data_IF_783697699918
#
_entry.id   IF_783697699918
#
_cell.length_a   1.000
_cell.length_b   1.000
_cell.length_c   1.000
_cell.angle_alpha   90.00
_cell.angle_beta   90.00
_cell.angle_gamma   90.00
#
_symmetry.space_group_name_H-M   'P 1'
#
loop_
_entity.id
_entity.type
_entity.pdbx_description
1 polymer ?
#
# COMPACT_ATOMS: atom_id res chain seq x y z
N UNK A 1 1.15 -16.02 -5.46
CA UNK A 1 0.25 -14.91 -5.47
C UNK A 1 0.94 -14.00 -4.57
N UNK A 2 1.10 -12.63 -5.19
CA UNK A 2 1.93 -11.48 -5.04
C UNK A 2 0.85 -10.81 -3.41
N UNK A 3 -0.54 -11.43 -3.49
CA UNK A 3 -0.92 -10.98 -2.19
C UNK A 3 -0.36 -11.26 -0.67
N UNK A 4 -0.11 -10.32 0.08
CA UNK A 4 0.51 -11.37 1.32
C UNK A 4 -0.53 -11.65 2.48
N UNK A 5 -0.53 -12.91 3.08
CA UNK A 5 -1.12 -12.98 4.24
C UNK A 5 -1.25 -11.92 5.31
N UNK A 6 -2.06 -11.96 6.41
CA UNK A 6 -1.95 -10.48 7.50
C UNK A 6 -0.62 -11.20 8.48
N UNK A 7 -0.59 -12.76 8.50
CA UNK A 7 0.88 -13.75 9.13
C UNK A 7 2.01 -12.78 8.37
N UNK A 8 2.35 -12.91 7.35
CA UNK A 8 3.51 -12.57 6.03
C UNK A 8 3.75 -11.15 6.44
N UNK A 9 2.60 -10.27 6.70
CA UNK A 9 2.60 -9.15 7.11
C UNK A 9 3.40 -8.83 8.34
N UNK A 10 2.82 -9.23 9.31
CA UNK A 10 3.49 -8.91 10.90
C UNK A 10 4.79 -9.76 10.81
N UNK A 11 5.10 -10.71 10.40
CA UNK A 11 6.73 -11.08 9.94
C UNK A 11 7.74 -10.09 9.32
N UNK A 12 6.94 -9.54 8.11
CA UNK A 12 7.63 -8.45 7.10
C UNK A 12 8.01 -7.81 8.12
N UNK A 13 7.04 -7.00 9.17
CA UNK A 13 7.51 -6.12 10.01
C UNK A 13 8.32 -6.26 11.74
N UNK A 14 8.45 -7.55 11.59
CA UNK A 14 9.15 -8.23 12.83
C UNK A 14 10.74 -8.41 12.55
N UNK A 15 10.93 -8.23 10.78
CA UNK A 15 12.53 -8.52 10.49
C UNK A 15 12.80 -7.09 10.25
N UNK A 16 12.36 -6.35 10.01
CA UNK A 16 12.76 -4.70 10.03
C UNK A 16 13.50 -4.47 10.66
N UNK A 17 14.92 -3.68 10.83
CA UNK A 17 15.36 -3.06 11.61
C UNK A 17 15.03 -1.98 12.29
N UNK A 18 14.91 -2.19 13.96
CA UNK A 18 14.24 -1.12 14.76
C UNK A 18 14.63 0.20 14.31
N UNK A 19 14.05 0.91 14.10
CA UNK A 19 14.30 2.56 14.11
C UNK A 19 13.37 3.54 14.99
N UNK A 20 12.17 3.12 15.50
CA UNK A 20 11.63 3.82 15.67
C UNK A 20 11.32 4.38 17.36
N UNK A 21 11.73 5.40 17.59
CA UNK A 21 11.62 5.69 18.92
C UNK A 21 10.07 6.60 19.71
N UNK A 22 10.10 6.74 20.89
CA UNK A 22 9.06 7.52 21.59
C UNK A 22 9.55 7.51 23.31
N UNK A 23 9.43 8.43 23.24
CA UNK A 23 9.69 8.99 25.42
C UNK A 23 11.24 8.80 24.99
N UNK A 24 12.01 8.58 24.25
CA UNK A 24 13.58 8.57 24.08
C UNK A 24 13.69 7.04 24.46
N UNK A 25 12.69 6.06 23.88
CA UNK A 25 12.83 4.84 24.14
C UNK A 25 12.71 3.84 22.62
N UNK A 26 13.70 3.31 22.76
CA UNK A 26 13.77 2.62 21.29
C UNK A 26 12.43 1.69 21.34
N UNK A 27 11.53 1.46 20.22
CA UNK A 27 10.26 0.75 19.90
C UNK A 27 11.24 -0.48 19.20
N UNK A 28 11.17 -1.81 19.94
CA UNK A 28 12.28 -3.16 19.55
C UNK A 28 10.94 -3.63 18.55
N UNK A 29 9.80 -3.72 18.87
CA UNK A 29 8.81 -4.33 18.17
C UNK A 29 7.35 -3.49 18.16
N UNK A 30 7.19 -3.42 16.49
CA UNK A 30 6.55 -2.74 16.11
C UNK A 30 4.99 -3.12 16.34
N UNK A 31 5.01 -4.41 16.32
CA UNK A 31 4.08 -5.35 16.28
C UNK A 31 3.04 -5.35 17.57
N UNK A 32 3.91 -5.92 18.56
CA UNK A 32 3.72 -5.98 20.48
C UNK A 32 3.41 -4.62 21.11
N UNK A 33 4.28 -3.63 21.07
CA UNK A 33 4.40 -2.24 21.20
C UNK A 33 2.91 -1.77 21.87
N UNK A 34 2.52 -1.29 23.13
CA UNK A 34 1.49 -0.40 23.19
C UNK A 34 1.43 0.39 22.58
N UNK A 35 2.38 1.38 21.62
CA UNK A 35 2.15 2.72 21.30
C UNK A 35 1.82 2.45 19.48
N UNK A 36 2.41 1.22 19.36
CA UNK A 36 2.38 1.33 17.54
C UNK A 36 1.62 -0.20 17.23
N UNK A 37 1.01 -1.17 17.95
CA UNK A 37 0.29 -2.48 17.93
C UNK A 37 -0.65 -2.12 17.20
N UNK A 38 -1.96 -1.12 17.47
CA UNK A 38 -3.29 -0.57 16.97
C UNK A 38 -2.76 -0.15 15.79
N UNK A 39 -1.92 0.22 15.31
CA UNK A 39 -1.79 1.00 14.02
C UNK A 39 -1.50 -0.24 13.26
N UNK A 40 -0.46 -0.79 13.44
CA UNK A 40 -0.24 -2.33 12.87
C UNK A 40 -1.17 -2.84 12.40
N UNK A 41 -2.27 -3.50 13.51
CA UNK A 41 -3.52 -3.95 12.86
C UNK A 41 -5.06 -3.76 12.61
N UNK A 42 -4.56 -1.85 12.28
CA UNK A 42 -5.28 -1.08 11.68
C UNK A 42 -5.00 -1.31 9.90
N UNK A 43 -3.88 -0.82 9.79
CA UNK A 43 -2.89 -1.45 8.45
C UNK A 43 -3.16 -3.01 8.14
N UNK A 44 -2.80 -3.90 9.21
CA UNK A 44 -3.34 -5.06 8.65
C UNK A 44 -4.52 -6.00 8.61
N UNK A 45 -5.22 -5.19 8.94
CA UNK A 45 -6.83 -5.55 8.01
C UNK A 45 -6.91 -5.52 6.54
N UNK A 46 -6.65 -4.71 5.68
CA UNK A 46 -6.42 -5.02 4.19
C UNK A 46 -5.77 -6.23 3.91
N UNK A 47 -4.65 -7.06 4.73
CA UNK A 47 -4.47 -8.19 4.31
C UNK A 47 -5.19 -9.20 4.76
N UNK A 48 -6.14 -9.23 5.79
CA UNK A 48 -6.91 -10.09 6.30
C UNK A 48 -7.82 -10.20 5.15
N UNK A 49 -8.46 -8.86 5.01
CA UNK A 49 -10.06 -9.20 4.36
C UNK A 49 -9.69 -9.57 2.34
N UNK A 50 -8.45 -9.00 2.64
CA UNK A 50 -7.74 -9.45 0.82
C UNK A 50 -8.31 -11.08 1.05
N UNK A 51 -8.58 -11.57 1.84
CA UNK A 51 -8.41 -13.02 1.41
C UNK A 51 -10.34 -13.91 1.71
N UNK A 52 -10.83 -12.51 2.69
CA UNK A 52 -12.13 -12.79 3.11
C UNK A 52 -12.83 -12.38 1.20
N UNK A 53 -13.78 -13.66 0.97
CA UNK A 53 -14.34 -14.08 -0.18
C UNK A 53 -15.31 -13.08 -0.56
N UNK A 54 -16.07 -12.35 0.62
CA UNK A 54 -17.08 -10.90 0.53
C UNK A 54 -16.15 -9.79 0.34
N UNK A 55 -14.57 -9.49 0.53
CA UNK A 55 -14.42 -8.70 0.13
C UNK A 55 -13.01 -8.78 -0.62
N UNK A 56 -12.97 -9.73 -0.90
CA UNK A 56 -11.13 -9.89 -2.23
C UNK A 56 -11.57 -8.69 -3.54
N UNK A 57 -12.79 -9.08 -4.17
CA UNK A 57 -12.94 -8.25 -5.36
C UNK A 57 -12.79 -6.80 -5.17
N UNK A 58 -13.16 -5.76 -3.99
CA UNK A 58 -12.91 -4.79 -3.14
C UNK A 58 -11.42 -4.42 -3.01
N UNK A 59 -10.80 -5.59 -2.16
CA UNK A 59 -9.47 -5.07 -2.18
C UNK A 59 -8.51 -5.75 -2.84
N UNK A 60 -8.26 -5.92 -3.57
CA UNK A 60 -7.82 -6.45 -4.88
C UNK A 60 -8.37 -6.07 -6.27
N UNK A 61 -7.18 -6.45 -7.24
CA UNK A 61 -7.82 -5.71 -8.81
C UNK A 61 -6.60 -6.33 -9.75
N UNK A 62 -6.18 -6.48 -10.86
CA UNK A 62 -5.55 -6.89 -11.36
C UNK A 62 -4.55 -5.24 -11.89
N UNK A 63 -3.05 -5.92 -12.01
CA UNK A 63 -2.42 -4.86 -12.65
C UNK A 63 -2.20 -4.78 -13.50
N UNK A 64 -2.09 -3.30 -14.18
CA UNK A 64 -2.12 -3.10 -15.74
C UNK A 64 -0.50 -3.08 -16.05
N UNK A 65 0.13 -3.39 -15.28
CA UNK A 65 1.93 -4.02 -15.46
C UNK A 65 2.11 -5.44 -16.18
N UNK A 66 0.81 -6.53 -15.23
CA UNK A 66 1.42 -7.59 -15.56
C UNK A 66 0.98 -8.57 -15.36
N UNK A 67 -0.67 -8.08 -15.44
CA UNK A 67 -2.13 -8.35 -15.40
C UNK A 67 -2.45 -9.76 -13.75
N UNK A 68 -1.30 -9.76 -12.91
CA UNK A 68 -1.26 -10.72 -11.78
C UNK A 68 -2.37 -9.74 -10.48
N UNK A 69 -3.25 -10.83 -10.04
CA UNK A 69 -3.43 -9.90 -8.65
C UNK A 69 -2.81 -9.44 -7.99
N UNK A 70 -3.20 -8.35 -7.55
CA UNK A 70 -2.50 -7.04 -6.58
C UNK A 70 -3.52 -6.34 -5.49
N UNK A 71 -2.56 -5.52 -4.38
CA UNK A 71 -3.67 -5.01 -3.94
C UNK A 71 -3.93 -3.65 -4.66
N UNK A 72 -5.27 -3.20 -4.38
CA UNK A 72 -5.88 -2.06 -4.85
C UNK A 72 -5.31 -1.09 -4.64
N UNK A 73 -4.64 -0.92 -3.11
CA UNK A 73 -3.72 -0.10 -2.71
C UNK A 73 -2.14 0.14 -3.64
N UNK A 74 -2.32 -0.90 -4.58
CA UNK A 74 -1.16 -0.73 -4.99
C UNK A 74 -1.55 -0.36 -6.30
N UNK A 75 -2.41 0.09 -7.03
CA UNK A 75 -3.14 -0.07 -8.48
C UNK A 75 -2.79 1.39 -9.15
N UNK A 76 -2.97 1.78 -10.27
CA UNK A 76 -2.79 2.76 -10.81
C UNK A 76 -4.04 3.06 -11.54
N UNK A 77 -4.97 3.95 -11.48
CA UNK A 77 -6.06 4.59 -11.97
C UNK A 77 -5.85 4.87 -13.64
N UNK A 78 -6.83 3.86 -14.15
CA UNK A 78 -6.25 3.26 -15.80
C UNK A 78 -7.69 3.89 -15.84
N UNK A 79 -8.88 4.42 -15.35
CA UNK A 79 -10.38 3.95 -15.84
C UNK A 79 -10.99 5.54 -14.64
N UNK A 80 -12.16 5.83 -15.00
CA UNK A 80 -13.31 6.26 -13.99
C UNK A 80 -13.53 5.62 -12.99
N UNK A 81 -13.94 4.01 -13.31
CA UNK A 81 -14.17 3.44 -12.82
C UNK A 81 -13.09 2.67 -11.67
N UNK A 82 -12.06 2.97 -11.74
CA UNK A 82 -10.94 2.50 -10.48
C UNK A 82 -10.95 3.43 -9.82
N UNK A 83 -11.24 4.52 -9.84
CA UNK A 83 -11.31 5.38 -8.96
C UNK A 83 -12.59 5.39 -7.94
N UNK A 84 -14.20 4.83 -8.50
CA UNK A 84 -15.23 4.74 -8.12
C UNK A 84 -15.31 3.20 -6.92
N UNK A 85 -13.80 2.25 -7.39
CA UNK A 85 -13.66 1.31 -6.80
C UNK A 85 -12.87 1.85 -5.47
N UNK A 86 -11.26 2.55 -5.60
CA UNK A 86 -10.68 2.97 -4.61
C UNK A 86 -11.61 3.82 -3.89
N UNK A 87 -12.66 4.78 -3.69
CA UNK A 87 -13.40 5.45 -2.69
C UNK A 87 -14.26 4.09 -2.12
N UNK A 88 -14.90 3.34 -2.72
CA UNK A 88 -15.60 1.75 -2.13
C UNK A 88 -14.31 1.21 -1.03
N UNK A 89 -13.39 0.98 -1.59
CA UNK A 89 -12.51 0.14 -1.17
C UNK A 89 -11.90 1.29 0.31
N UNK A 90 -11.79 2.33 0.33
CA UNK A 90 -11.59 3.21 1.02
C UNK A 90 -12.66 3.19 2.38
N UNK A 91 -13.86 3.49 2.09
CA UNK A 91 -15.10 3.18 2.82
C UNK A 91 -14.92 1.75 3.59
N UNK A 92 -14.81 0.79 2.57
CA UNK A 92 -15.06 -0.77 4.05
C UNK A 92 -13.87 -0.88 4.64
N UNK A 93 -12.53 -0.30 4.23
CA UNK A 93 -11.50 -0.12 5.11
C UNK A 93 -11.68 0.51 6.76
N UNK A 94 -12.39 1.58 6.52
CA UNK A 94 -12.48 2.52 7.44
C UNK A 94 -14.30 2.07 8.50
N UNK A 95 -15.05 1.29 7.69
CA UNK A 95 -15.97 0.18 8.43
C UNK A 95 -15.41 -0.39 9.49
N UNK A 96 -14.19 -1.39 8.44
CA UNK A 96 -13.77 -2.47 9.01
C UNK A 96 -12.89 -2.14 10.31
N UNK A 97 -12.02 -0.64 10.35
CA UNK A 97 -11.34 -0.31 11.40
C UNK A 97 -11.58 0.73 11.98
N UNK A 98 -12.73 1.69 11.93
CA UNK A 98 -12.90 2.57 12.68
C UNK A 98 -11.79 4.21 12.89
N UNK A 99 -10.77 3.73 11.84
CA UNK A 99 -9.41 4.23 12.06
C UNK A 99 -9.16 4.74 10.70
N UNK A 100 -8.26 6.03 10.58
CA UNK A 100 -7.25 6.00 9.37
C UNK A 100 -5.96 4.73 8.84
N UNK A 101 -6.05 4.36 8.05
CA UNK A 101 -5.14 3.65 7.50
C UNK A 101 -3.85 4.25 6.59
N UNK A 102 -3.87 5.13 6.68
CA UNK A 102 -2.45 6.46 6.60
C UNK A 102 -1.59 5.63 5.85
N UNK A 103 -0.92 4.86 6.08
CA UNK A 103 0.81 3.98 5.33
C UNK A 103 -0.54 3.40 4.25
N UNK A 104 -1.28 3.25 4.10
CA UNK A 104 -1.79 2.87 2.32
C UNK A 104 -2.59 3.67 1.86
N UNK A 105 -3.58 4.46 1.76
CA UNK A 105 -4.02 5.81 1.47
C UNK A 105 -3.03 6.63 0.60
N UNK A 106 -2.27 7.26 1.83
CA UNK A 106 -1.47 8.24 1.09
C UNK A 106 -0.45 8.02 0.16
N UNK A 107 0.16 6.34 0.18
CA UNK A 107 0.87 5.80 -0.96
C UNK A 107 0.70 5.91 -2.33
N UNK A 108 -0.66 5.02 -1.97
CA UNK A 108 -1.78 5.10 -3.09
C UNK A 108 -1.77 6.01 -3.99
N UNK A 109 -2.22 7.47 -3.08
CA UNK A 109 -2.14 9.15 -3.74
C UNK A 109 -0.88 9.47 -4.29
N UNK A 110 0.09 8.78 -3.62
CA UNK A 110 1.52 9.24 -4.12
C UNK A 110 1.90 8.50 -5.38
N UNK A 111 1.36 7.11 -5.55
CA UNK A 111 2.12 6.13 -6.81
C UNK A 111 1.26 7.04 -7.92
N UNK A 112 0.13 7.33 -7.82
CA UNK A 112 -0.54 7.69 -8.82
C UNK A 112 -0.09 9.13 -9.19
N UNK A 113 -0.10 9.71 -8.58
CA UNK A 113 0.60 11.12 -8.46
C UNK A 113 1.89 11.15 -9.72
N UNK A 114 3.07 10.19 -8.77
CA UNK A 114 4.46 9.88 -9.16
C UNK A 114 4.48 9.36 -11.00
N UNK A 115 3.57 8.33 -10.91
CA UNK A 115 2.84 8.02 -12.49
C UNK A 115 2.78 8.83 -13.66
N UNK A 116 2.05 9.77 -13.42
CA UNK A 116 1.58 11.22 -14.19
C UNK A 116 2.94 11.77 -14.18
N UNK A 117 3.30 12.22 -13.19
CA UNK A 117 4.53 13.19 -13.16
C UNK A 117 5.91 13.09 -13.75
N UNK A 118 6.07 11.68 -13.53
CA UNK A 118 7.56 10.74 -14.06
C UNK A 118 7.17 11.21 -15.78
N UNK A 119 6.06 10.20 -16.38
CA UNK A 119 6.01 10.40 -17.73
C UNK A 119 5.90 11.74 -18.43
N UNK A 120 5.37 12.79 -17.80
CA UNK A 120 5.63 14.26 -18.29
C UNK A 120 7.33 14.65 -18.00
N UNK A 121 7.83 14.26 -17.07
CA UNK A 121 8.99 14.96 -17.30
C UNK A 121 9.65 13.97 -18.21
N UNK A 122 9.78 12.70 -18.13
CA UNK A 122 10.61 11.99 -19.02
C UNK A 122 10.12 12.54 -20.41
N UNK A 123 9.13 12.96 -21.04
CA UNK A 123 8.61 13.59 -22.15
C UNK A 123 9.02 14.88 -22.42
N UNK A 124 9.32 15.54 -21.51
CA UNK A 124 9.71 17.11 -21.68
C UNK A 124 11.49 17.17 -21.67
N UNK A 125 11.85 16.39 -21.24
CA UNK A 125 13.69 16.12 -20.58
C UNK A 125 14.22 15.03 -21.18
N UNK A 126 13.89 14.18 -21.65
CA UNK A 126 14.50 12.90 -22.75
C UNK A 126 14.89 12.02 -21.16
N UNK A 127 14.25 11.99 -20.22
CA UNK A 127 14.93 11.31 -18.52
C UNK A 127 14.12 10.11 -18.90
N UNK A 128 14.58 9.21 -17.73
CA UNK A 128 13.92 7.80 -17.35
C UNK A 128 13.54 7.46 -16.13
N UNK A 129 13.08 8.61 -15.66
CA UNK A 129 12.01 8.19 -14.31
C UNK A 129 10.68 7.51 -14.48
N UNK A 130 10.53 7.50 -15.74
CA UNK A 130 8.95 6.45 -16.01
C UNK A 130 9.45 5.01 -15.81
N UNK A 131 10.41 5.05 -16.66
CA UNK A 131 10.92 3.51 -16.80
C UNK A 131 11.21 2.46 -15.27
N UNK A 132 12.12 3.87 -14.86
CA UNK A 132 12.27 3.47 -13.32
C UNK A 132 11.17 2.93 -12.45
N UNK A 133 10.30 4.03 -12.32
CA UNK A 133 8.89 3.92 -11.62
C UNK A 133 8.33 2.92 -11.85
N UNK A 134 8.08 2.27 -13.28
CA UNK A 134 7.47 0.88 -13.40
C UNK A 134 8.40 0.20 -12.79
N UNK A 135 9.42 -0.44 -13.24
CA UNK A 135 10.05 -1.03 -12.99
C UNK A 135 10.17 -1.41 -11.25
N UNK A 136 9.61 -0.32 -10.33
CA UNK A 136 9.91 -0.24 -8.92
C UNK A 136 8.56 -0.56 -8.53
N UNK A 137 7.36 -0.14 -9.45
CA UNK A 137 6.19 -0.67 -9.27
C UNK A 137 5.63 -2.01 -9.30
N UNK A 138 6.60 -2.51 -10.50
CA UNK A 138 6.13 -3.95 -10.47
C UNK A 138 6.65 -5.12 -9.57
N UNK A 139 7.84 -4.45 -9.17
CA UNK A 139 8.75 -5.05 -7.95
C UNK A 139 7.62 -4.84 -6.75
N UNK A 140 6.94 -3.90 -6.30
CA UNK A 140 6.37 -2.89 -5.22
C UNK A 140 5.38 -3.98 -4.92
N UNK A 141 4.36 -4.07 -6.33
CA UNK A 141 3.22 -4.88 -6.47
C UNK A 141 3.32 -6.15 -6.34
N UNK A 142 4.07 -6.82 -6.63
CA UNK A 142 4.90 -8.16 -6.51
C UNK A 142 5.01 -8.80 -5.06
N UNK A 143 5.58 -7.61 -4.14
CA UNK A 143 6.13 -7.79 -2.70
C UNK A 143 4.72 -7.68 -1.84
N UNK A 144 3.57 -6.91 -2.50
CA UNK A 144 2.47 -6.38 -1.62
C UNK A 144 2.82 -5.63 -0.67
N UNK A 145 3.72 -4.73 -0.93
CA UNK A 145 4.10 -4.03 0.43
C UNK A 145 3.47 -2.66 0.78
N UNK A 146 3.72 -2.18 1.79
CA UNK A 146 3.07 -1.29 2.50
C UNK A 146 4.06 0.10 1.81
N UNK A 147 2.87 1.27 1.56
CA UNK A 147 3.83 2.67 1.11
C UNK A 147 3.20 3.66 2.18
N UNK A 148 3.91 4.35 2.37
CA UNK A 148 3.78 5.62 3.09
C UNK A 148 4.08 7.14 2.09
N UNK A 149 3.45 7.93 1.80
CA UNK A 149 3.35 9.06 1.60
C UNK A 149 4.29 10.38 2.17
N UNK A 150 5.49 10.39 2.00
CA UNK A 150 6.02 11.52 2.98
C UNK A 150 6.38 12.98 2.03
N UNK A 151 5.06 13.90 2.67
CA UNK A 151 5.70 15.27 1.65
C UNK A 151 6.21 16.43 2.54
N UNK A 152 5.08 16.47 3.76
CA UNK A 152 5.09 17.80 4.66
C UNK A 152 6.24 18.44 5.07
#
# INVERSE_FOLDING_TARGET
MALKSYKQYLETLKSLKPNIYKFDELIEDVTTHPATKRTVEGHGWTYKAAFDEQYKDILTTKSHLTGEPISRYLSIIMSPEDMYANSDMKRLMFHLTGTCTGGRCAGWSALNAVFTTTFEIDRDNGTDYHKRFLTWLADAQARDITIAGALT
#
